data_IF_057886050820
#
_entry.id   IF_057886050820
#
_cell.length_a   1.000
_cell.length_b   1.000
_cell.length_c   1.000
_cell.angle_alpha   90.00
_cell.angle_beta   90.00
_cell.angle_gamma   90.00
#
_symmetry.space_group_name_H-M   'P 1'
#
loop_
_entity.id
_entity.type
_entity.pdbx_description
1 polymer ?
#
# COMPACT_ATOMS: atom_id res chain seq x y z
N UNK A 1 37.07 -30.57 -18.75
CA UNK A 1 38.42 -30.69 -17.91
C UNK A 1 38.27 -29.61 -17.58
N UNK A 2 38.93 -29.09 -16.36
CA UNK A 2 38.31 -27.54 -15.86
C UNK A 2 40.36 -27.56 -16.16
N UNK A 3 40.82 -26.12 -17.00
CA UNK A 3 41.67 -25.44 -17.45
C UNK A 3 41.41 -24.95 -15.50
N UNK A 4 43.17 -26.06 -14.79
CA UNK A 4 43.66 -24.94 -14.05
C UNK A 4 44.32 -23.81 -14.55
N UNK A 5 44.19 -22.45 -14.10
CA UNK A 5 44.57 -21.44 -14.09
C UNK A 5 46.20 -21.29 -13.76
N UNK A 6 47.11 -21.25 -14.27
CA UNK A 6 48.61 -21.25 -14.30
C UNK A 6 49.12 -20.61 -13.11
N UNK A 7 48.92 -20.32 -11.98
CA UNK A 7 49.47 -19.73 -11.00
C UNK A 7 50.71 -18.98 -11.64
N UNK A 8 51.60 -17.86 -11.39
CA UNK A 8 52.45 -17.24 -11.66
C UNK A 8 53.19 -17.76 -10.44
N UNK A 9 54.76 -18.41 -10.71
CA UNK A 9 54.91 -18.97 -9.47
C UNK A 9 55.60 -17.76 -8.96
N UNK A 10 55.95 -16.86 -9.18
CA UNK A 10 56.27 -15.38 -8.53
C UNK A 10 54.86 -15.02 -7.63
N UNK A 11 53.92 -15.43 -7.89
CA UNK A 11 52.66 -14.91 -6.82
C UNK A 11 53.24 -15.91 -5.78
N UNK A 12 53.29 -16.93 -5.54
CA UNK A 12 53.58 -18.33 -5.04
C UNK A 12 54.59 -17.77 -3.75
N UNK A 13 55.14 -17.45 -4.61
CA UNK A 13 56.46 -16.99 -3.65
C UNK A 13 56.59 -15.60 -2.65
N UNK A 14 56.11 -14.76 -2.59
CA UNK A 14 55.74 -13.66 -2.10
C UNK A 14 54.76 -14.21 -0.92
N UNK A 15 53.94 -15.15 -1.11
CA UNK A 15 52.92 -15.49 0.07
C UNK A 15 53.58 -16.04 1.08
N UNK A 16 53.83 -15.92 1.84
CA UNK A 16 54.76 -16.34 2.90
C UNK A 16 53.52 -17.18 3.68
N UNK A 17 52.77 -17.97 2.49
CA UNK A 17 51.87 -18.78 3.61
C UNK A 17 52.16 -20.08 3.04
N UNK A 18 52.75 -21.03 3.78
CA UNK A 18 53.37 -22.34 3.39
C UNK A 18 53.15 -23.89 2.70
N UNK A 19 51.76 -23.54 2.60
CA UNK A 19 50.78 -24.38 2.14
C UNK A 19 49.80 -24.30 1.47
N UNK A 20 49.91 -23.13 0.39
CA UNK A 20 48.65 -22.82 -0.68
C UNK A 20 48.99 -23.92 -1.61
N UNK A 21 47.76 -24.69 -1.75
CA UNK A 21 47.81 -25.61 -2.94
C UNK A 21 46.61 -24.73 -4.09
N UNK A 22 46.89 -25.19 -5.15
CA UNK A 22 46.17 -24.74 -6.00
C UNK A 22 44.57 -24.80 -5.77
N UNK A 23 44.10 -25.88 -5.55
CA UNK A 23 42.76 -25.69 -4.75
C UNK A 23 42.40 -24.96 -3.98
N UNK A 24 43.44 -24.20 -3.13
CA UNK A 24 42.56 -22.72 -2.27
C UNK A 24 43.09 -21.64 -2.93
N UNK A 25 42.73 -21.28 -4.43
CA UNK A 25 42.82 -20.31 -4.95
C UNK A 25 41.98 -20.45 -5.82
N UNK A 26 41.13 -19.48 -5.44
CA UNK A 26 39.48 -19.61 -6.48
C UNK A 26 39.01 -18.43 -6.83
N UNK A 27 39.22 -18.07 -8.43
CA UNK A 27 38.44 -16.98 -8.83
C UNK A 27 37.63 -16.52 -8.41
N UNK A 28 37.45 -14.98 -8.50
CA UNK A 28 35.95 -14.47 -8.18
C UNK A 28 34.82 -14.88 -8.79
N UNK A 29 35.01 -15.54 -10.30
CA UNK A 29 34.25 -16.04 -10.67
C UNK A 29 33.66 -17.57 -10.10
N UNK A 30 34.82 -18.38 -9.99
CA UNK A 30 34.61 -19.78 -9.16
C UNK A 30 33.93 -19.34 -7.43
N UNK A 31 34.04 -18.30 -6.97
CA UNK A 31 33.44 -18.17 -6.19
C UNK A 31 32.34 -17.65 -5.73
N UNK A 32 31.62 -16.73 -6.80
CA UNK A 32 30.52 -16.35 -7.30
C UNK A 32 29.51 -18.00 -7.28
N UNK A 33 30.10 -18.61 -8.18
CA UNK A 33 29.67 -19.95 -8.68
C UNK A 33 29.47 -20.62 -6.99
N UNK A 34 30.05 -20.82 -6.56
CA UNK A 34 30.37 -21.41 -5.08
C UNK A 34 29.49 -20.88 -3.72
N UNK A 35 29.55 -19.80 -3.98
CA UNK A 35 28.68 -19.00 -3.00
C UNK A 35 26.91 -18.03 -3.67
N UNK A 36 26.73 -19.41 -4.95
CA UNK A 36 25.37 -19.02 -5.63
C UNK A 36 24.54 -19.30 -5.05
N UNK A 37 23.53 -18.75 -4.11
CA UNK A 37 22.27 -19.52 -4.01
C UNK A 37 21.69 -20.83 -4.91
N UNK A 38 21.39 -21.97 -3.77
CA UNK A 38 21.02 -22.88 -4.55
C UNK A 38 19.61 -22.62 -5.84
N UNK A 39 19.27 -23.37 -7.10
CA UNK A 39 18.65 -22.44 -7.46
C UNK A 39 17.19 -23.58 -8.55
N UNK A 40 17.68 -24.84 -7.10
CA UNK A 40 16.49 -25.88 -7.28
C UNK A 40 16.43 -26.67 -6.14
N UNK A 41 15.24 -26.28 -5.73
CA UNK A 41 15.25 -27.27 -4.20
C UNK A 41 15.81 -28.85 -3.97
N UNK A 42 16.45 -29.20 -3.08
CA UNK A 42 16.81 -30.65 -2.79
C UNK A 42 15.77 -31.27 -1.43
N UNK A 43 16.13 -32.31 -1.34
CA UNK A 43 15.25 -32.85 0.27
C UNK A 43 15.97 -32.25 1.48
N UNK A 44 16.83 -31.56 1.44
CA UNK A 44 17.45 -30.52 2.80
C UNK A 44 16.82 -29.19 2.36
N UNK A 45 17.50 -28.43 1.38
CA UNK A 45 16.69 -26.90 0.94
C UNK A 45 15.67 -26.60 -0.48
N UNK A 46 14.99 -25.84 0.83
CA UNK A 46 13.64 -25.63 -0.41
C UNK A 46 13.51 -24.45 -0.82
N UNK A 47 13.89 -24.14 -2.24
CA UNK A 47 14.12 -22.72 -2.88
C UNK A 47 12.68 -22.41 -3.45
N UNK A 48 12.54 -21.45 -3.05
CA UNK A 48 11.08 -20.69 -3.22
C UNK A 48 11.27 -19.66 -3.92
N UNK A 49 10.73 -19.74 -5.50
CA UNK A 49 10.66 -18.58 -6.57
C UNK A 49 10.00 -17.63 -5.36
N UNK A 50 10.44 -16.42 -5.88
CA UNK A 50 9.68 -14.96 -4.67
C UNK A 50 9.51 -13.99 -6.41
N UNK A 51 8.89 -13.00 -5.86
CA UNK A 51 8.39 -12.54 -7.30
C UNK A 51 9.53 -11.93 -7.84
N UNK A 52 9.41 -11.34 -8.86
CA UNK A 52 10.58 -10.79 -9.74
C UNK A 52 10.34 -9.20 -9.10
N UNK A 53 11.64 -8.63 -8.97
CA UNK A 53 11.47 -6.56 -8.16
C UNK A 53 12.00 -6.45 -9.97
N UNK A 54 11.57 -5.57 -10.25
CA UNK A 54 11.84 -4.65 -11.58
C UNK A 54 13.01 -3.66 -10.92
N UNK A 55 13.69 -2.73 -11.57
CA UNK A 55 14.28 -1.96 -11.42
C UNK A 55 13.49 -0.83 -12.63
N UNK A 56 13.19 -1.08 -13.25
CA UNK A 56 11.86 0.37 -14.12
C UNK A 56 10.69 0.09 -13.25
N UNK A 57 10.24 1.53 -13.47
CA UNK A 57 9.07 1.66 -13.04
C UNK A 57 7.74 1.86 -14.85
N UNK A 58 7.46 1.26 -14.81
CA UNK A 58 6.58 1.59 -16.10
C UNK A 58 5.53 2.29 -15.43
N UNK A 59 5.13 3.31 -15.74
CA UNK A 59 2.98 3.97 -15.74
C UNK A 59 2.83 3.25 -17.18
N UNK A 60 1.73 2.48 -16.36
CA UNK A 60 0.54 1.32 -17.41
C UNK A 60 0.43 2.56 -18.54
N UNK A 61 0.35 3.44 -18.85
CA UNK A 61 -0.01 4.35 -19.56
C UNK A 61 1.04 5.04 -20.66
N UNK A 62 2.08 4.97 -20.91
CA UNK A 62 2.95 5.65 -21.82
C UNK A 62 2.72 5.74 -23.32
N UNK A 63 1.67 5.71 -23.92
CA UNK A 63 1.11 6.20 -24.77
C UNK A 63 0.40 7.20 -25.07
N UNK A 64 0.04 8.02 -23.84
CA UNK A 64 -0.24 9.24 -24.24
C UNK A 64 0.50 10.20 -23.27
N UNK A 65 1.68 10.52 -23.51
CA UNK A 65 2.27 11.69 -22.75
C UNK A 65 1.16 13.08 -22.80
N UNK A 66 0.11 13.04 -22.38
CA UNK A 66 -0.78 13.99 -21.60
C UNK A 66 0.08 15.42 -21.14
N UNK A 67 0.10 16.32 -21.48
CA UNK A 67 1.56 18.08 -20.92
C UNK A 67 0.95 18.03 -19.78
N UNK A 68 -0.66 17.79 -19.38
CA UNK A 68 -1.24 18.15 -18.28
C UNK A 68 -1.93 17.07 -17.37
N UNK A 69 -1.25 16.08 -17.75
CA UNK A 69 -1.77 14.62 -16.17
C UNK A 69 -1.04 15.16 -14.68
N UNK A 70 -1.80 15.49 -14.15
CA UNK A 70 -1.07 15.78 -12.52
C UNK A 70 -0.98 14.93 -11.67
N UNK A 71 0.34 14.81 -11.54
CA UNK A 71 0.72 13.38 -10.59
C UNK A 71 1.00 13.18 -9.18
N UNK A 72 1.07 12.49 -8.63
CA UNK A 72 1.18 12.13 -7.07
C UNK A 72 2.66 11.63 -7.29
N UNK A 73 3.60 12.28 -6.23
CA UNK A 73 4.80 11.17 -6.51
C UNK A 73 4.77 10.25 -4.94
N UNK A 74 5.23 9.01 -4.86
CA UNK A 74 5.23 8.29 -4.54
C UNK A 74 6.73 8.60 -3.54
N UNK A 75 7.57 8.86 -4.42
CA UNK A 75 9.08 8.56 -3.69
C UNK A 75 10.01 8.33 -4.94
N UNK A 76 11.08 7.95 -4.73
CA UNK A 76 11.98 7.38 -5.56
C UNK A 76 12.50 5.96 -5.79
N UNK A 77 12.73 5.28 -6.67
CA UNK A 77 12.85 3.63 -6.51
C UNK A 77 14.47 3.63 -5.66
N UNK A 78 14.19 2.41 -4.81
CA UNK A 78 15.59 2.01 -4.03
C UNK A 78 15.81 0.83 -4.37
N UNK A 79 17.08 1.29 -4.79
CA UNK A 79 17.80 -0.91 -5.15
C UNK A 79 19.07 -0.94 -4.65
N UNK A 80 19.05 -1.95 -3.35
CA UNK A 80 19.71 -2.81 -2.29
C UNK A 80 19.80 -1.35 -1.58
N UNK A 81 20.82 -0.74 -1.01
CA UNK A 81 20.94 0.63 -0.23
C UNK A 81 21.24 2.10 -0.97
N UNK A 82 21.17 2.10 -1.93
CA UNK A 82 21.03 3.09 -2.97
C UNK A 82 19.71 3.83 -4.15
N UNK A 83 19.16 4.82 -3.04
CA UNK A 83 18.10 5.38 -4.22
C UNK A 83 18.65 5.51 -5.76
N UNK A 84 17.51 5.37 -6.26
CA UNK A 84 18.01 5.60 -7.70
C UNK A 84 17.28 6.79 -8.40
N UNK A 85 18.12 7.85 -9.39
CA UNK A 85 17.24 9.21 -9.57
C UNK A 85 15.57 8.77 -10.07
N UNK A 86 14.98 7.89 -10.60
CA UNK A 86 14.09 7.39 -10.83
C UNK A 86 12.87 7.88 -10.21
N UNK A 87 11.89 8.68 -10.26
CA UNK A 87 11.00 9.11 -9.24
C UNK A 87 9.67 8.29 -9.22
N UNK A 88 8.60 7.67 -8.24
CA UNK A 88 7.48 6.70 -8.51
C UNK A 88 6.02 7.97 -8.64
N UNK A 89 5.83 7.71 -9.89
CA UNK A 89 4.59 8.67 -10.09
C UNK A 89 3.01 7.79 -10.01
N UNK A 90 2.38 8.39 -9.46
CA UNK A 90 0.96 8.35 -9.37
C UNK A 90 0.14 9.16 -10.54
N UNK A 91 -0.45 8.77 -11.71
CA UNK A 91 -1.30 9.67 -12.20
C UNK A 91 -2.80 9.71 -11.24
N UNK A 92 -3.30 10.89 -10.88
CA UNK A 92 -4.27 11.40 -10.47
C UNK A 92 -5.48 10.51 -10.49
N UNK A 93 -5.54 10.86 -12.42
CA UNK A 93 -7.18 10.15 -12.99
C UNK A 93 -7.04 8.79 -13.00
N UNK A 94 -5.98 7.66 -12.65
CA UNK A 94 -5.87 6.70 -11.81
C UNK A 94 -6.24 6.24 -10.47
N UNK A 95 -6.43 7.38 -9.74
CA UNK A 95 -6.61 6.99 -8.13
C UNK A 95 -8.09 6.48 -8.53
N UNK A 96 -9.01 7.38 -9.51
CA UNK A 96 -10.26 6.88 -9.22
C UNK A 96 -10.28 4.84 -9.13
N UNK A 97 -9.65 4.54 -9.31
CA UNK A 97 -9.55 3.04 -8.61
C UNK A 97 -8.66 2.80 -7.34
N UNK A 98 -9.54 2.13 -6.69
CA UNK A 98 -9.57 1.25 -5.31
C UNK A 98 -7.85 1.10 -5.24
N UNK A 99 -7.44 1.36 -4.35
CA UNK A 99 -6.06 1.75 -4.00
C UNK A 99 -5.78 0.78 -2.29
N UNK A 100 -4.92 -0.38 -2.11
CA UNK A 100 -4.60 -0.59 -0.69
C UNK A 100 -3.17 -0.14 -0.27
N UNK A 101 -3.20 -0.30 0.51
CA UNK A 101 -2.22 0.52 1.20
C UNK A 101 -1.92 -0.58 2.23
N UNK A 102 -0.99 -1.49 2.29
CA UNK A 102 -0.48 -2.71 3.48
C UNK A 102 0.88 -2.71 4.17
N UNK A 103 0.89 -3.11 4.80
CA UNK A 103 1.77 -3.74 5.71
C UNK A 103 2.09 -3.69 7.02
N UNK A 104 3.31 -4.29 8.16
CA UNK A 104 3.34 -4.48 9.24
C UNK A 104 3.03 -3.57 10.14
N UNK A 105 2.62 -3.01 11.55
CA UNK A 105 3.22 -1.63 12.16
C UNK A 105 4.24 -1.55 12.28
N UNK A 106 4.09 -0.20 11.96
CA UNK A 106 5.69 0.48 12.32
C UNK A 106 6.31 0.97 10.45
N UNK A 107 5.84 0.30 9.32
CA UNK A 107 6.54 0.04 7.91
C UNK A 107 6.18 1.67 7.39
N UNK A 108 5.34 2.25 7.70
CA UNK A 108 4.93 3.76 7.09
C UNK A 108 4.09 3.92 6.85
N UNK A 109 2.78 2.90 6.77
CA UNK A 109 1.12 2.68 6.06
C UNK A 109 1.03 4.39 6.04
N UNK A 110 0.75 4.55 7.62
CA UNK A 110 0.35 6.07 7.56
C UNK A 110 0.88 6.90 7.41
N UNK A 111 1.95 7.35 7.10
CA UNK A 111 2.79 8.15 6.51
C UNK A 111 3.17 8.28 5.04
N UNK A 112 3.06 6.97 3.97
CA UNK A 112 2.39 7.06 3.18
C UNK A 112 0.82 8.11 2.60
N UNK A 113 0.34 7.32 3.19
CA UNK A 113 -0.55 8.16 3.09
C UNK A 113 -0.74 9.78 3.69
N UNK A 114 -0.17 10.08 4.52
CA UNK A 114 -0.34 11.50 5.23
C UNK A 114 0.65 12.49 4.03
N UNK A 115 1.40 11.62 3.18
CA UNK A 115 2.25 11.75 1.92
C UNK A 115 1.42 12.64 0.50
N UNK A 116 -0.14 11.21 0.28
CA UNK A 116 -0.45 11.15 -0.70
C UNK A 116 -1.76 12.51 -0.42
N UNK A 117 -2.16 12.46 0.85
CA UNK A 117 -3.34 13.59 0.86
C UNK A 117 -2.90 15.12 1.06
N UNK A 118 -1.32 15.13 1.55
CA UNK A 118 -0.27 16.61 1.37
C UNK A 118 0.00 16.59 0.34
N UNK A 119 0.02 15.83 -0.94
CA UNK A 119 -0.10 16.37 -2.23
C UNK A 119 -1.40 16.89 -2.94
N UNK A 120 -2.88 15.73 -2.77
CA UNK A 120 -3.85 16.38 -2.65
C UNK A 120 -4.43 17.50 -2.25
N UNK A 121 -3.85 18.15 -1.18
CA UNK A 121 -4.13 19.50 -0.79
C UNK A 121 -3.51 20.38 -1.72
N UNK A 122 -2.09 20.52 -2.12
CA UNK A 122 -0.97 21.30 -2.88
C UNK A 122 -1.75 21.03 -3.91
N UNK A 123 -3.07 20.21 -4.61
CA UNK A 123 -3.09 20.58 -5.70
C UNK A 123 -4.69 20.48 -5.71
N UNK A 124 -5.13 21.25 -4.74
CA UNK A 124 -6.65 21.68 -4.80
C UNK A 124 -7.78 20.14 -4.20
N UNK A 125 -7.24 19.15 -4.52
CA UNK A 125 -8.57 17.37 -4.78
C UNK A 125 -8.95 17.85 -2.91
N UNK A 126 -10.02 17.59 -2.98
CA UNK A 126 -10.83 17.84 -2.12
C UNK A 126 -10.69 15.93 -1.91
N UNK A 127 -10.66 15.69 0.18
CA UNK A 127 -10.77 14.63 0.66
C UNK A 127 -11.46 13.94 1.52
N UNK A 128 -12.11 13.04 2.19
CA UNK A 128 -12.42 12.07 2.69
C UNK A 128 -11.55 11.31 3.86
N UNK A 129 -11.27 11.19 5.23
CA UNK A 129 -10.86 10.00 5.87
C UNK A 129 -11.91 9.15 6.75
N UNK A 130 -12.23 8.42 6.91
CA UNK A 130 -12.70 7.74 7.77
C UNK A 130 -11.85 6.63 8.55
N UNK A 131 -11.66 7.18 9.88
CA UNK A 131 -10.73 6.52 10.67
C UNK A 131 -11.34 6.14 11.81
N UNK A 132 -11.71 4.63 12.15
CA UNK A 132 -12.61 4.32 12.86
C UNK A 132 -11.31 3.82 14.25
N UNK A 133 -10.45 4.23 14.41
CA UNK A 133 -10.33 3.30 15.41
C UNK A 133 -8.86 4.55 16.24
N UNK A 134 -7.77 5.10 15.17
CA UNK A 134 -6.87 5.60 16.31
C UNK A 134 -6.78 6.93 16.43
N UNK A 135 -7.60 7.87 15.48
CA UNK A 135 -7.97 9.07 15.19
C UNK A 135 -6.25 10.04 15.10
N UNK A 136 -5.28 9.37 14.85
CA UNK A 136 -3.78 9.92 14.41
C UNK A 136 -3.58 10.41 13.19
N UNK A 137 -4.98 10.63 12.10
CA UNK A 137 -4.94 11.89 11.22
C UNK A 137 -5.74 13.37 11.61
N UNK A 138 -6.18 13.38 12.61
CA UNK A 138 -6.78 14.60 13.50
C UNK A 138 -5.23 15.34 14.32
N UNK A 139 -4.32 14.55 14.88
CA UNK A 139 -3.16 15.26 14.83
C UNK A 139 -2.38 16.11 14.01
N UNK A 140 -2.13 15.24 12.75
CA UNK A 140 -1.68 15.49 11.81
C UNK A 140 -2.17 16.58 11.12
N UNK A 141 -3.65 16.79 10.30
CA UNK A 141 -4.43 17.63 9.62
C UNK A 141 -5.22 18.83 10.58
N UNK A 142 -5.42 18.30 11.54
CA UNK A 142 -6.28 18.52 12.11
C UNK A 142 -6.39 20.64 12.49
N UNK A 143 -4.86 21.08 12.47
CA UNK A 143 -4.78 22.59 12.97
C UNK A 143 -4.83 23.12 11.84
N UNK A 144 -4.88 22.31 10.13
CA UNK A 144 -5.50 23.26 9.51
C UNK A 144 -7.36 23.73 9.24
N UNK A 145 -7.45 25.05 8.63
CA UNK A 145 -8.19 25.64 8.69
C UNK A 145 -9.08 25.21 7.45
N UNK A 146 -8.63 25.04 6.62
CA UNK A 146 -9.27 23.74 5.50
C UNK A 146 -9.76 22.29 5.64
N UNK A 147 -9.41 22.26 6.77
CA UNK A 147 -9.80 20.40 7.36
C UNK A 147 -10.84 20.77 8.40
N UNK A 148 -11.76 20.23 8.48
CA UNK A 148 -12.86 19.83 9.03
C UNK A 148 -12.74 18.48 9.68
N UNK A 149 -12.87 18.37 11.53
CA UNK A 149 -12.57 17.32 12.23
C UNK A 149 -14.09 16.68 12.85
N UNK A 150 -14.48 15.78 12.40
CA UNK A 150 -15.74 15.48 13.18
C UNK A 150 -15.56 14.33 13.94
N UNK A 151 -16.41 13.96 15.18
CA UNK A 151 -16.07 12.83 15.96
C UNK A 151 -17.39 12.00 16.41
N UNK A 152 -17.19 11.64 16.96
CA UNK A 152 -18.53 10.82 18.23
C UNK A 152 -18.47 10.72 19.25
N UNK A 153 -17.33 12.30 19.96
CA UNK A 153 -17.24 12.42 21.31
C UNK A 153 -17.33 14.17 21.28
N UNK A 154 -18.29 15.07 21.74
CA UNK A 154 -18.53 16.59 22.00
C UNK A 154 -17.43 17.19 22.73
N UNK A 155 -17.22 16.25 23.54
CA UNK A 155 -15.67 16.98 24.14
C UNK A 155 -14.06 16.98 23.84
N UNK A 156 -14.27 16.46 22.47
CA UNK A 156 -13.07 16.31 21.72
C UNK A 156 -12.67 16.91 20.28
N UNK A 157 -14.21 16.76 19.74
CA UNK A 157 -14.83 17.11 18.37
C UNK A 157 -15.60 17.90 18.49
N UNK A 158 -16.52 18.78 16.80
CA UNK A 158 -17.23 18.51 16.41
C UNK A 158 -17.92 16.85 16.16
N UNK A 159 -19.01 17.34 16.52
CA UNK A 159 -19.91 15.69 16.96
C UNK A 159 -20.25 15.79 15.03
N UNK A 160 -19.66 14.61 14.24
CA UNK A 160 -20.35 14.13 13.01
C UNK A 160 -22.10 13.63 13.46
N UNK A 161 -23.01 14.53 13.16
CA UNK A 161 -24.42 14.57 12.93
C UNK A 161 -24.94 13.90 11.46
N UNK A 162 -25.15 12.81 11.31
CA UNK A 162 -25.38 11.98 10.19
C UNK A 162 -27.46 11.76 10.85
N UNK A 163 -28.10 12.11 9.86
CA UNK A 163 -29.62 11.87 9.54
C UNK A 163 -29.79 10.41 9.11
N UNK A 164 -29.65 9.22 9.88
CA UNK A 164 -29.81 8.16 8.86
C UNK A 164 -31.08 7.68 7.88
N UNK A 165 -31.70 8.67 8.04
CA UNK A 165 -33.17 8.07 7.64
C UNK A 165 -33.51 9.45 6.40
N UNK A 166 -32.92 10.26 6.44
CA UNK A 166 -32.68 11.15 4.85
C UNK A 166 -31.74 10.92 4.14
N UNK A 167 -32.21 11.28 2.61
CA UNK A 167 -31.68 10.30 1.55
C UNK A 167 -32.11 11.14 0.42
N UNK A 168 -31.21 11.52 -0.54
CA UNK A 168 -30.90 12.25 -1.52
C UNK A 168 -32.45 12.11 -3.01
N UNK A 169 -33.13 13.21 -3.09
CA UNK A 169 -34.24 13.40 -4.04
C UNK A 169 -34.49 12.00 -5.30
N UNK A 170 -32.85 11.99 -5.51
CA UNK A 170 -32.78 10.96 -7.11
C UNK A 170 -32.99 9.31 -6.35
N UNK A 171 -32.83 8.74 -5.16
CA UNK A 171 -32.61 8.14 -4.49
C UNK A 171 -34.36 7.47 -4.31
N UNK A 172 -34.23 5.84 -4.82
CA UNK A 172 -35.50 5.50 -4.26
C UNK A 172 -36.04 5.26 -2.45
N UNK A 173 -37.01 5.44 -2.24
CA UNK A 173 -37.30 5.10 -0.98
C UNK A 173 -36.95 3.96 -0.63
N UNK A 174 -37.45 2.51 -1.23
CA UNK A 174 -36.88 1.16 -1.36
C UNK A 174 -35.59 1.33 -1.47
N UNK A 175 -35.40 1.34 -2.01
CA UNK A 175 -33.44 1.21 -2.29
C UNK A 175 -32.45 1.90 -0.91
N UNK A 176 -33.14 3.36 -0.56
CA UNK A 176 -32.34 3.51 0.47
C UNK A 176 -32.84 2.37 2.09
N UNK A 177 -34.06 2.68 2.20
CA UNK A 177 -34.04 1.28 2.87
C UNK A 177 -33.75 0.33 3.23
N UNK A 178 -33.65 -0.55 2.03
CA UNK A 178 -32.82 -1.96 1.65
C UNK A 178 -31.71 -1.93 2.14
N UNK A 179 -30.85 -0.72 2.00
CA UNK A 179 -29.22 -0.40 2.06
C UNK A 179 -28.98 0.08 3.75
N UNK A 180 -30.21 0.52 4.66
CA UNK A 180 -30.33 1.26 5.56
C UNK A 180 -30.64 -0.22 6.00
N UNK A 181 -31.22 -1.06 6.14
CA UNK A 181 -31.43 -2.63 7.07
C UNK A 181 -30.05 -3.32 7.08
N UNK A 182 -29.76 -3.39 5.93
CA UNK A 182 -27.96 -3.74 5.59
C UNK A 182 -26.90 -3.47 6.88
N UNK A 183 -27.02 -1.88 6.70
CA UNK A 183 -25.98 -0.80 7.99
C UNK A 183 -26.65 -1.47 9.16
N UNK A 184 -28.05 -1.57 9.91
CA UNK A 184 -28.51 -2.08 10.57
C UNK A 184 -27.72 -3.72 11.39
N UNK A 185 -28.14 -4.23 10.16
CA UNK A 185 -27.68 -6.14 10.24
C UNK A 185 -26.04 -6.02 10.75
N UNK A 186 -25.29 -5.17 10.03
CA UNK A 186 -23.96 -5.42 10.32
C UNK A 186 -23.48 -4.73 11.41
N UNK A 187 -24.32 -3.94 12.15
CA UNK A 187 -23.90 -2.92 13.21
C UNK A 187 -24.72 -4.21 14.38
N UNK A 188 -25.81 -5.06 14.25
CA UNK A 188 -26.42 -5.33 15.11
C UNK A 188 -26.83 -6.21 14.79
N UNK A 189 -26.38 -7.82 14.33
CA UNK A 189 -26.95 -8.82 13.94
C UNK A 189 -28.60 -9.39 14.21
N UNK A 190 -29.46 -9.33 13.27
CA UNK A 190 -30.88 -9.67 13.44
C UNK A 190 -30.73 -11.16 12.66
N UNK A 191 -31.90 -11.56 13.44
CA UNK A 191 -31.96 -13.22 13.11
C UNK A 191 -33.86 -13.35 12.44
N UNK A 192 -33.99 -14.47 11.67
CA UNK A 192 -34.86 -14.51 11.09
C UNK A 192 -35.64 -13.73 10.55
N UNK A 193 -36.76 -13.01 11.10
CA UNK A 193 -38.22 -12.08 10.40
C UNK A 193 -37.61 -10.37 10.88
N UNK A 194 -36.82 -10.16 11.87
CA UNK A 194 -36.63 -8.87 12.40
C UNK A 194 -35.90 -7.90 11.49
N UNK A 195 -35.30 -8.24 10.10
CA UNK A 195 -34.97 -7.45 9.47
C UNK A 195 -35.86 -6.89 8.51
N UNK A 196 -37.12 -8.22 8.07
CA UNK A 196 -38.14 -7.46 6.94
C UNK A 196 -39.46 -6.77 7.97
N UNK A 197 -39.15 -7.16 9.54
CA UNK A 197 -40.10 -6.50 9.96
C UNK A 197 -39.29 -4.95 10.12
N UNK A 198 -38.54 -4.83 10.80
CA UNK A 198 -37.59 -3.35 10.97
C UNK A 198 -37.90 -3.05 9.81
N UNK A 199 -37.70 -3.22 8.30
CA UNK A 199 -37.89 -2.88 6.83
C UNK A 199 -39.48 -2.48 6.95
N UNK A 200 -40.51 -3.22 7.12
CA UNK A 200 -41.59 -2.93 7.34
C UNK A 200 -42.21 -1.19 8.36
N UNK A 201 -41.87 -1.20 8.84
CA UNK A 201 -41.60 -0.20 10.17
C UNK A 201 -40.94 1.24 9.23
N UNK A 202 -39.80 0.85 8.56
CA UNK A 202 -39.42 2.25 8.18
C UNK A 202 -40.14 2.68 7.32
N UNK A 203 -40.59 1.62 6.32
CA UNK A 203 -41.23 2.35 4.97
C UNK A 203 -43.01 2.95 5.81
N UNK A 204 -43.47 2.28 6.58
CA UNK A 204 -44.70 2.79 7.03
C UNK A 204 -44.36 4.50 7.80
N UNK A 205 -43.01 4.18 8.38
CA UNK A 205 -42.95 5.69 8.83
C UNK A 205 -42.64 6.83 7.82
N UNK A 206 -42.29 6.36 6.41
CA UNK A 206 -41.74 7.40 5.64
C UNK A 206 -43.40 7.65 5.10
N UNK A 207 -44.46 6.85 4.95
CA UNK A 207 -45.67 6.69 4.49
C UNK A 207 -46.20 7.33 5.58
N UNK A 208 -45.79 7.65 6.54
CA UNK A 208 -46.94 8.00 7.94
C UNK A 208 -46.85 9.83 7.68
N UNK A 209 -45.64 10.38 6.82
CA UNK A 209 -44.79 11.60 6.88
C UNK A 209 -45.30 12.70 5.94
#
# INVERSE_FOLDING_TARGET
>A
QLMHPRLDPSFVGNTHIPYLTPATLVSSKEMALQLSLPRRSTSTVVVQETAAFGRKVQMLNTEVANTNSRTISLGQVRHLWTDLPQTVELDLDQLTSHTLITGSTGSGKSNTVYALLNQAIRQDIPFLVIEPAKGEYKHVFGNRLDVRVLGTNDRFTELLKINPFSFPEQTHVLEHVDRLIEVFNVCWPMYAAMPAILKDAVLRSYEAC
#
